data_IF_180109724466
#
_entry.id   IF_180109724466
#
_cell.length_a   1.000
_cell.length_b   1.000
_cell.length_c   1.000
_cell.angle_alpha   90.00
_cell.angle_beta   90.00
_cell.angle_gamma   90.00
#
_symmetry.space_group_name_H-M   'P 1'
#
loop_
_entity.id
_entity.type
_entity.pdbx_description
1 polymer ?
#
# COMPACT_ATOMS: atom_id res chain seq x y z
N UNK A 1 13.94 -9.21 -9.41
CA UNK A 1 13.11 -8.99 -8.29
C UNK A 1 12.68 -7.94 -8.85
N UNK A 2 11.08 -7.65 -9.66
CA UNK A 2 10.44 -6.28 -10.33
C UNK A 2 10.85 -5.20 -9.18
N UNK A 3 10.52 -3.68 -9.43
CA UNK A 3 9.88 -2.84 -9.41
C UNK A 3 8.75 -2.77 -7.73
N UNK A 4 7.63 -3.22 -8.17
CA UNK A 4 6.75 -3.32 -7.47
C UNK A 4 6.92 -4.26 -6.14
N UNK A 5 7.81 -5.94 -6.43
CA UNK A 5 8.32 -6.48 -5.29
C UNK A 5 9.12 -5.22 -4.58
N UNK A 6 10.11 -4.64 -4.84
CA UNK A 6 10.62 -3.49 -4.15
C UNK A 6 9.99 -2.76 -3.52
N UNK A 7 9.19 -1.90 -3.81
CA UNK A 7 8.59 -1.36 -3.52
C UNK A 7 7.59 -1.84 -2.37
N UNK A 8 7.12 -3.34 -2.47
CA UNK A 8 6.20 -3.89 -1.12
C UNK A 8 6.78 -5.02 -0.19
N UNK A 9 8.41 -4.57 -0.65
CA UNK A 9 9.21 -5.37 0.28
C UNK A 9 9.30 -5.10 1.78
N UNK A 10 8.67 -3.94 1.76
CA UNK A 10 8.58 -3.52 3.48
C UNK A 10 6.96 -3.00 3.60
N UNK A 11 6.16 -3.91 2.50
CA UNK A 11 4.37 -3.24 3.21
C UNK A 11 3.94 -4.70 3.17
N UNK A 12 3.49 -4.81 4.49
CA UNK A 12 3.20 -6.09 4.79
C UNK A 12 1.56 -5.52 5.89
N UNK A 13 0.98 -7.01 5.34
CA UNK A 13 -0.15 -6.54 5.89
C UNK A 13 -0.09 -7.17 7.61
N UNK A 14 -0.48 -6.69 8.28
CA UNK A 14 0.01 -6.79 9.87
C UNK A 14 -1.47 -6.36 10.56
N UNK A 15 -1.78 -7.51 10.90
CA UNK A 15 -3.17 -7.79 11.69
C UNK A 15 -4.53 -6.88 11.17
N UNK A 16 -4.76 -7.35 10.20
CA UNK A 16 -5.55 -6.93 9.28
C UNK A 16 -7.13 -7.06 10.51
N UNK A 17 -7.47 -6.09 10.81
CA UNK A 17 -8.68 -5.64 11.50
C UNK A 17 -9.30 -6.45 10.10
N UNK A 18 -10.02 -7.34 10.18
CA UNK A 18 -10.83 -8.37 9.92
C UNK A 18 -12.39 -7.69 10.78
N UNK A 19 -12.61 -6.24 10.87
CA UNK A 19 -14.03 -5.94 10.41
C UNK A 19 -15.12 -6.68 9.61
N UNK A 20 -15.02 -7.55 9.83
CA UNK A 20 -16.35 -8.01 9.06
C UNK A 20 -17.68 -7.77 9.97
N UNK A 21 -17.99 -6.70 9.03
CA UNK A 21 -18.93 -6.02 9.41
C UNK A 21 -20.15 -6.75 8.70
N UNK A 22 -20.54 -7.67 9.59
CA UNK A 22 -21.79 -7.89 9.15
C UNK A 22 -22.94 -7.70 9.95
N UNK A 23 -23.41 -6.49 8.57
CA UNK A 23 -24.40 -5.05 9.65
C UNK A 23 -25.74 -5.51 8.60
N UNK A 24 -26.48 -5.09 9.05
CA UNK A 24 -27.79 -4.69 9.03
C UNK A 24 -27.77 -2.88 8.69
N UNK A 25 -28.82 -2.42 7.31
CA UNK A 25 -29.03 -0.73 7.11
C UNK A 25 -29.20 -0.15 8.19
N UNK A 26 -27.79 1.07 8.26
CA UNK A 26 -27.74 1.90 9.19
C UNK A 26 -26.38 1.74 9.88
N UNK A 27 -25.68 1.56 9.07
CA UNK A 27 -24.21 1.30 9.95
C UNK A 27 -23.63 2.26 9.38
N UNK A 28 -22.13 2.75 10.56
CA UNK A 28 -20.76 3.00 9.91
C UNK A 28 -19.58 3.31 10.85
N UNK A 29 -18.75 2.89 10.30
CA UNK A 29 -17.42 2.67 11.17
C UNK A 29 -16.39 4.17 10.53
N UNK A 30 -15.68 4.40 12.02
CA UNK A 30 -15.57 5.54 11.80
C UNK A 30 -13.22 4.91 12.17
N UNK A 31 -12.36 4.63 11.25
CA UNK A 31 -11.01 5.39 11.51
C UNK A 31 -10.86 6.19 12.03
N UNK A 32 -10.26 6.23 13.29
CA UNK A 32 -9.73 7.47 14.19
C UNK A 32 -8.12 7.39 14.06
N UNK A 33 -7.27 6.56 13.76
CA UNK A 33 -5.95 6.43 13.22
C UNK A 33 -5.73 5.74 12.54
N UNK A 34 -5.87 5.83 10.81
CA UNK A 34 -5.40 4.99 9.73
C UNK A 34 -4.22 5.07 9.92
N UNK A 35 -4.26 3.50 9.14
CA UNK A 35 -2.53 3.44 8.69
C UNK A 35 -2.54 3.87 7.43
N UNK A 36 -1.25 4.50 6.91
CA UNK A 36 -0.83 5.03 5.89
C UNK A 36 -1.45 5.04 4.72
N UNK A 37 -1.57 3.46 4.85
CA UNK A 37 -2.05 2.60 3.53
C UNK A 37 -3.39 1.94 4.04
N UNK A 38 -4.42 1.85 3.96
CA UNK A 38 -5.68 0.87 4.10
C UNK A 38 -6.91 0.31 3.21
N UNK A 39 -6.22 -0.84 2.61
CA UNK A 39 -7.61 -1.43 1.95
C UNK A 39 -9.00 -2.05 2.29
N UNK A 40 -9.95 -1.47 1.61
CA UNK A 40 -11.61 -1.45 2.26
C UNK A 40 -12.19 -2.57 0.73
N UNK A 41 -12.64 -3.76 1.35
CA UNK A 41 -12.56 -4.52 -0.27
C UNK A 41 -14.51 -4.99 0.67
N UNK A 42 -15.30 -4.46 -0.40
CA UNK A 42 -16.92 -4.71 -0.37
C UNK A 42 -17.21 -5.89 -0.73
N UNK A 43 -17.71 -6.70 0.12
CA UNK A 43 -17.38 -8.28 -0.70
C UNK A 43 -19.33 -8.06 -0.61
N UNK A 44 -19.69 -7.99 -0.37
CA UNK A 44 -21.54 -7.99 0.10
C UNK A 44 -22.28 -6.59 0.39
N UNK A 45 -23.37 -6.04 -0.28
CA UNK A 45 -23.81 -5.02 -0.32
C UNK A 45 -22.71 -3.37 -0.70
N UNK A 46 -23.39 -2.27 -0.49
CA UNK A 46 -22.67 -1.26 -1.14
C UNK A 46 -22.59 -0.43 -0.08
N UNK A 47 -21.53 0.60 0.05
CA UNK A 47 -20.59 1.47 1.11
C UNK A 47 -20.50 2.48 0.06
N UNK A 48 -20.10 3.55 1.40
CA UNK A 48 -19.51 4.75 0.93
C UNK A 48 -18.37 5.22 1.83
N UNK A 49 -17.16 5.50 1.33
CA UNK A 49 -15.89 6.32 1.73
C UNK A 49 -16.33 7.54 1.78
N UNK A 50 -16.14 8.14 3.45
CA UNK A 50 -16.08 9.63 3.34
C UNK A 50 -14.93 9.93 4.06
N UNK A 51 -13.83 10.74 3.14
CA UNK A 51 -12.73 10.87 3.14
C UNK A 51 -12.59 11.94 4.05
N UNK A 52 -12.10 12.89 5.16
CA UNK A 52 -11.74 14.12 5.37
C UNK A 52 -11.84 14.86 4.61
N UNK A 53 -12.41 16.20 4.20
CA UNK A 53 -11.94 17.11 3.45
C UNK A 53 -11.91 17.04 1.61
N UNK A 54 -12.79 15.64 1.28
CA UNK A 54 -12.66 15.22 -0.21
C UNK A 54 -14.42 15.02 -0.39
N UNK A 55 -14.61 14.20 -1.32
CA UNK A 55 -16.22 14.56 -1.68
C UNK A 55 -16.23 12.42 -0.93
N UNK A 56 -17.53 12.11 -1.04
CA UNK A 56 -17.83 10.94 -0.85
C UNK A 56 -17.72 10.47 -1.78
N UNK A 57 -17.50 9.15 -1.65
CA UNK A 57 -16.65 8.12 -2.90
C UNK A 57 -17.74 6.79 -2.51
N UNK A 58 -18.33 6.53 -3.46
CA UNK A 58 -18.97 4.99 -3.82
C UNK A 58 -18.15 3.77 -3.91
N UNK A 59 -18.07 2.80 -3.10
CA UNK A 59 -17.98 1.48 -2.62
C UNK A 59 -18.59 0.45 -2.44
N UNK A 60 -19.12 0.28 -4.39
CA UNK A 60 -19.85 -0.82 -4.67
C UNK A 60 -19.54 -2.27 -4.31
N UNK A 61 -20.32 -3.19 -4.41
CA UNK A 61 -20.40 -5.02 -4.20
C UNK A 61 -19.20 -5.36 -4.83
N UNK A 62 -17.96 -5.63 -4.86
CA UNK A 62 -17.37 -6.26 -5.69
C UNK A 62 -15.92 -5.14 -5.39
N UNK A 63 -16.37 -3.99 -5.14
CA UNK A 63 -15.17 -3.72 -5.39
C UNK A 63 -14.33 -3.25 -3.77
N UNK A 64 -13.15 -2.62 -4.29
CA UNK A 64 -11.77 -2.37 -3.37
C UNK A 64 -11.68 -1.34 -3.54
N UNK A 65 -11.19 -0.35 -2.40
CA UNK A 65 -10.63 0.90 -2.01
C UNK A 65 -8.98 0.65 -1.58
N UNK A 66 -8.74 1.78 -2.19
CA UNK A 66 -7.14 1.95 -1.47
C UNK A 66 -7.16 3.07 -0.90
N UNK A 67 -7.57 3.26 0.39
CA UNK A 67 -7.23 4.57 0.86
C UNK A 67 -6.13 5.15 1.58
N UNK A 68 -5.40 6.20 1.05
CA UNK A 68 -4.53 6.86 1.13
C UNK A 68 -4.08 7.96 2.22
N UNK A 69 -4.16 7.98 3.44
CA UNK A 69 -4.63 8.60 4.56
C UNK A 69 -3.74 8.78 6.24
N UNK A 70 -3.57 9.86 6.47
CA UNK A 70 -3.52 9.46 7.93
C UNK A 70 -4.26 10.31 8.72
N UNK A 71 -5.44 10.93 8.03
CA UNK A 71 -6.70 11.61 8.66
C UNK A 71 -7.60 10.17 8.65
N UNK A 72 -8.34 10.72 10.10
CA UNK A 72 -9.73 9.77 9.98
C UNK A 72 -10.36 10.27 8.66
N UNK A 73 -11.18 8.63 8.44
CA UNK A 73 -11.82 8.86 7.49
C UNK A 73 -13.07 7.84 7.84
N UNK A 74 -14.50 7.94 7.34
CA UNK A 74 -16.07 6.43 7.66
C UNK A 74 -15.66 6.02 6.60
N UNK A 75 -16.69 4.86 6.57
CA UNK A 75 -17.04 3.79 5.77
C UNK A 75 -18.19 3.83 6.53
N UNK A 76 -19.37 3.83 5.27
CA UNK A 76 -21.00 3.47 5.71
C UNK A 76 -21.50 2.88 5.10
N UNK A 77 -22.83 2.07 5.11
CA UNK A 77 -23.83 1.72 4.41
C UNK A 77 -24.55 3.24 3.50
N UNK A 78 -24.80 4.69 3.83
CA UNK A 78 -25.17 5.22 3.28
C UNK A 78 -24.30 6.77 3.81
N UNK A 79 -24.28 7.76 2.93
CA UNK A 79 -23.48 8.86 3.45
C UNK A 79 -24.18 9.91 5.16
N UNK A 80 -25.75 9.38 5.25
CA UNK A 80 -25.94 10.13 6.28
C UNK A 80 -25.80 9.15 7.27
N UNK A 81 -25.49 8.09 7.69
CA UNK A 81 -25.54 6.77 8.41
C UNK A 81 -24.84 7.18 9.55
N UNK A 82 -25.58 6.78 10.98
CA UNK A 82 -24.51 7.42 12.13
C UNK A 82 -23.23 6.33 12.44
N UNK A 83 -22.26 6.92 12.86
CA UNK A 83 -20.87 6.37 13.36
C UNK A 83 -21.40 5.50 14.74
N UNK A 84 -20.94 3.88 14.45
CA UNK A 84 -21.47 2.76 15.33
C UNK A 84 -20.28 2.21 15.79
N UNK A 85 -19.55 2.20 14.80
CA UNK A 85 -18.27 2.05 15.70
C UNK A 85 -16.70 2.40 14.95
N UNK A 86 -16.08 2.63 16.27
CA UNK A 86 -14.82 3.71 16.18
C UNK A 86 -13.46 2.20 15.84
N UNK A 87 -12.74 2.52 14.76
CA UNK A 87 -11.60 2.17 15.06
C UNK A 87 -10.41 2.68 15.01
N UNK A 88 -9.76 1.93 16.08
CA UNK A 88 -8.42 3.16 16.32
C UNK A 88 -6.87 2.63 15.63
N UNK A 89 -5.76 2.95 15.44
CA UNK A 89 -4.45 3.03 14.97
C UNK A 89 -3.87 0.97 14.91
N UNK A 90 -4.51 0.80 16.35
CA UNK A 90 -4.08 -1.05 16.55
C UNK A 90 -5.16 -1.43 15.96
N UNK A 91 -6.38 -0.82 15.22
CA UNK A 91 -7.32 -1.95 14.59
C UNK A 91 -8.25 -2.28 15.63
N UNK A 92 -8.49 -2.28 16.96
CA UNK A 92 -9.35 -2.22 17.80
C UNK A 92 -10.56 -1.27 17.56
N UNK A 93 -11.85 -2.12 17.55
CA UNK A 93 -12.88 -2.09 17.52
C UNK A 93 -14.08 -1.71 18.68
N UNK A 94 -14.31 -0.08 18.59
CA UNK A 94 -15.31 0.34 19.66
C UNK A 94 -16.45 0.51 19.13
N UNK A 95 -17.58 0.24 20.06
CA UNK A 95 -18.86 0.09 20.00
C UNK A 95 -19.25 1.42 20.56
N UNK A 96 -19.82 2.49 19.75
CA UNK A 96 -20.13 4.15 20.04
C UNK A 96 -21.66 3.89 19.93
N UNK A 97 -22.41 4.86 20.62
CA UNK A 97 -24.09 5.09 20.92
C UNK A 97 -24.74 3.78 21.64
N UNK A 98 -25.66 4.19 21.78
CA UNK A 98 -26.50 3.53 23.53
C UNK A 98 -27.24 2.14 22.41
N UNK A 99 -26.61 1.07 23.32
CA UNK A 99 -27.03 -0.52 22.51
C UNK A 99 -28.33 -0.30 22.87
N UNK A 100 -29.79 0.49 23.49
CA UNK A 100 -30.95 0.45 23.51
C UNK A 100 -31.20 1.39 22.54
N UNK A 101 -30.97 1.88 21.60
CA UNK A 101 -30.96 2.77 20.55
C UNK A 101 -31.10 2.35 19.22
N UNK A 102 -30.81 0.84 19.01
CA UNK A 102 -30.40 0.07 17.54
C UNK A 102 -31.54 -0.98 17.86
N UNK A 103 -31.70 -1.30 19.07
CA UNK A 103 -32.84 -2.14 18.74
C UNK A 103 -31.61 -3.76 18.78
N UNK A 104 -30.53 -3.44 18.27
CA UNK A 104 -29.81 -4.80 17.69
C UNK A 104 -28.74 -4.91 18.76
N UNK A 105 -28.40 -6.41 18.85
CA UNK A 105 -26.94 -6.90 19.45
C UNK A 105 -25.36 -6.90 19.04
N UNK A 106 -25.25 -5.78 18.35
CA UNK A 106 -24.23 -5.33 17.70
C UNK A 106 -23.22 -6.07 18.63
N UNK A 107 -22.03 -6.75 18.30
CA UNK A 107 -21.26 -7.39 18.96
C UNK A 107 -19.59 -7.36 18.34
N UNK A 108 -18.94 -7.36 18.86
CA UNK A 108 -17.39 -7.55 18.81
C UNK A 108 -16.74 -8.40 18.99
N UNK A 109 -16.59 -9.74 18.47
CA UNK A 109 -16.04 -10.44 18.72
C UNK A 109 -15.33 -11.22 17.78
N UNK A 110 -14.20 -11.01 18.52
CA UNK A 110 -12.21 -11.09 17.49
C UNK A 110 -12.35 -9.84 16.95
N UNK A 111 -12.34 -10.36 15.58
CA UNK A 111 -12.12 -9.58 14.84
C UNK A 111 -13.44 -9.20 13.69
N UNK A 112 -14.41 -9.56 14.10
CA UNK A 112 -15.87 -9.29 13.76
C UNK A 112 -16.72 -8.48 14.41
N UNK A 113 -17.31 -7.64 13.91
CA UNK A 113 -18.20 -6.36 14.29
C UNK A 113 -19.25 -6.64 13.47
N UNK A 114 -20.41 -6.67 14.52
CA UNK A 114 -21.87 -6.65 13.43
C UNK A 114 -22.82 -7.04 14.49
N UNK A 115 -23.93 -7.58 13.95
CA UNK A 115 -25.03 -8.11 14.47
C UNK A 115 -25.19 -9.25 14.46
N UNK A 116 -24.90 -9.96 15.44
CA UNK A 116 -24.77 -11.77 15.71
C UNK A 116 -26.43 -12.37 15.25
N UNK A 117 -27.30 -11.98 15.77
CA UNK A 117 -28.71 -12.50 15.38
C UNK A 117 -28.84 -12.79 13.72
N UNK A 118 -28.44 -12.49 13.04
CA UNK A 118 -28.07 -13.33 11.69
C UNK A 118 -29.30 -12.45 10.59
N UNK A 119 -29.13 -12.06 9.25
CA UNK A 119 -29.84 -11.14 8.17
C UNK A 119 -29.14 -10.01 7.94
N UNK A 120 -27.50 -10.27 7.91
CA UNK A 120 -26.43 -9.57 7.49
C UNK A 120 -26.55 -9.26 6.40
N UNK A 121 -26.94 -8.34 5.63
CA UNK A 121 -26.76 -7.85 4.24
C UNK A 121 -25.04 -8.14 3.75
N UNK A 122 -24.96 -7.08 4.74
CA UNK A 122 -23.08 -6.26 4.01
C UNK A 122 -22.63 -6.80 4.75
N UNK A 123 -21.26 -7.34 3.70
CA UNK A 123 -19.68 -7.74 4.40
C UNK A 123 -18.78 -6.83 3.71
N UNK A 124 -18.18 -6.08 4.47
CA UNK A 124 -17.01 -5.33 4.27
C UNK A 124 -16.02 -6.16 4.86
N UNK A 125 -14.84 -6.29 4.46
CA UNK A 125 -13.27 -6.15 4.74
C UNK A 125 -12.06 -5.01 4.77
N UNK A 126 -12.09 -4.65 5.81
CA UNK A 126 -10.61 -3.67 5.57
C UNK A 126 -9.21 -4.50 6.54
N UNK A 127 -8.33 -3.63 5.96
CA UNK A 127 -6.68 -4.17 6.09
C UNK A 127 -5.63 -2.74 6.14
N UNK A 128 -5.08 -2.97 7.08
CA UNK A 128 -4.31 -1.82 7.57
C UNK A 128 -2.49 -1.92 6.92
N UNK A 129 -2.29 -1.22 6.12
CA UNK A 129 -0.87 -2.00 5.93
C UNK A 129 0.35 -0.70 6.65
N UNK A 130 1.29 -1.08 7.34
CA UNK A 130 2.47 -0.62 7.84
C UNK A 130 3.19 -0.11 6.87
N UNK A 131 3.75 0.73 6.32
CA UNK A 131 4.17 1.23 5.11
C UNK A 131 5.95 1.75 5.74
N UNK A 132 6.45 1.10 5.76
CA UNK A 132 7.52 1.19 6.40
C UNK A 132 8.61 1.54 5.59
N UNK A 133 9.43 2.87 5.49
CA UNK A 133 10.86 2.80 4.33
C UNK A 133 10.54 4.17 3.26
N UNK A 134 11.40 4.12 2.67
CA UNK A 134 11.80 5.19 1.93
C UNK A 134 11.31 4.59 0.48
N UNK A 135 11.62 3.68 0.04
CA UNK A 135 11.13 3.19 -0.87
C UNK A 135 9.77 2.73 -1.41
N UNK A 136 8.77 2.80 -0.18
CA UNK A 136 7.64 2.81 -0.84
C UNK A 136 6.52 4.14 -1.14
N UNK A 137 7.63 5.51 -0.46
CA UNK A 137 6.98 6.42 -0.89
C UNK A 137 6.79 6.98 -2.37
N UNK A 138 7.26 6.62 -3.08
CA UNK A 138 6.62 6.50 -4.70
C UNK A 138 5.66 6.05 -5.08
N UNK A 139 5.30 4.72 -4.19
CA UNK A 139 4.18 4.17 -4.93
C UNK A 139 2.97 4.86 -3.63
N UNK A 140 2.93 4.98 -2.45
CA UNK A 140 2.13 6.10 -2.13
C UNK A 140 1.87 7.37 -2.77
N UNK A 141 2.71 7.97 -2.91
CA UNK A 141 2.58 9.52 -3.55
C UNK A 141 1.82 9.39 -4.61
N UNK A 142 1.85 8.23 -5.34
CA UNK A 142 1.29 7.83 -7.04
C UNK A 142 -0.25 7.59 -6.46
N UNK A 143 -0.44 7.38 -5.68
CA UNK A 143 -1.88 7.17 -5.32
C UNK A 143 -2.53 7.95 -4.95
N UNK A 144 -3.88 8.12 -5.27
CA UNK A 144 -4.52 9.57 -4.98
C UNK A 144 -5.37 9.56 -3.43
N UNK A 145 -5.93 10.60 -2.59
CA UNK A 145 -6.29 9.85 -1.39
C UNK A 145 -7.22 8.83 -1.67
N UNK A 146 -8.17 8.57 -2.51
CA UNK A 146 -9.06 7.16 -2.32
C UNK A 146 -8.71 6.56 -3.82
N UNK A 147 -8.56 5.46 -3.91
CA UNK A 147 -8.21 4.73 -5.37
C UNK A 147 -9.36 3.72 -5.68
N UNK A 148 -10.61 3.72 -6.23
CA UNK A 148 -11.20 2.57 -6.17
C UNK A 148 -11.28 1.86 -7.69
N UNK A 149 -11.09 0.27 -7.28
CA UNK A 149 -11.12 -0.74 -8.10
C UNK A 149 -12.06 -1.42 -8.24
N UNK A 150 -12.40 -1.70 -9.29
CA UNK A 150 -13.36 -2.78 -9.89
C UNK A 150 -13.36 -3.75 -10.63
N UNK A 151 -13.99 -5.19 -9.97
CA UNK A 151 -13.33 -6.39 -10.09
C UNK A 151 -13.12 -6.67 -11.51
N UNK A 152 -11.95 -7.58 -11.81
CA UNK A 152 -11.94 -8.45 -12.94
C UNK A 152 -11.66 -9.70 -12.12
N UNK A 153 -11.95 -10.93 -12.81
CA UNK A 153 -12.05 -12.32 -12.33
C UNK A 153 -10.93 -12.50 -11.39
N UNK A 154 -9.62 -12.44 -11.68
CA UNK A 154 -8.85 -12.83 -10.62
C UNK A 154 -9.17 -12.06 -9.59
N UNK A 155 -9.38 -10.73 -9.16
CA UNK A 155 -9.76 -10.43 -7.97
C UNK A 155 -10.95 -10.83 -7.32
N UNK A 156 -12.00 -11.14 -7.89
CA UNK A 156 -13.50 -11.84 -7.59
C UNK A 156 -13.11 -13.15 -7.02
N UNK A 157 -12.14 -13.62 -7.86
CA UNK A 157 -11.99 -15.44 -7.00
C UNK A 157 -10.80 -14.67 -5.63
N UNK A 158 -10.10 -13.69 -5.50
CA UNK A 158 -9.70 -13.58 -4.07
C UNK A 158 -10.39 -13.42 -3.42
N UNK A 159 -11.57 -12.31 -3.45
CA UNK A 159 -12.33 -11.65 -2.60
C UNK A 159 -13.49 -12.94 -1.96
N UNK A 160 -13.79 -14.02 -2.80
CA UNK A 160 -14.34 -15.23 -2.68
C UNK A 160 -13.63 -16.03 -1.82
N UNK A 161 -12.52 -16.03 -1.73
CA UNK A 161 -11.39 -16.96 -0.83
C UNK A 161 -11.06 -16.21 0.48
N UNK A 162 -11.25 -14.98 0.60
CA UNK A 162 -11.17 -14.39 1.47
C UNK A 162 -12.78 -14.20 2.45
N UNK A 163 -13.56 -14.49 1.52
CA UNK A 163 -15.00 -14.19 2.25
C UNK A 163 -15.06 -15.78 3.11
N UNK A 164 -14.36 -16.82 2.32
CA UNK A 164 -15.33 -18.14 2.64
C UNK A 164 -13.92 -18.10 4.16
N UNK A 165 -12.53 -18.34 3.92
CA UNK A 165 -11.63 -17.78 4.82
C UNK A 165 -12.22 -17.29 6.39
N UNK A 166 -13.05 -15.69 6.00
CA UNK A 166 -13.45 -15.26 7.62
C UNK A 166 -14.24 -15.89 7.77
N UNK A 167 -15.75 -16.98 7.42
CA UNK A 167 -16.81 -17.13 8.24
C UNK A 167 -16.28 -18.69 8.58
N UNK A 168 -15.24 -18.80 8.74
CA UNK A 168 -14.18 -19.93 9.38
C UNK A 168 -13.37 -19.41 10.53
N UNK A 169 -13.22 -19.86 12.03
CA UNK A 169 -12.12 -19.83 12.98
C UNK A 169 -11.90 -20.84 13.32
N UNK A 170 -10.41 -20.88 12.02
CA UNK A 170 -9.31 -21.82 12.18
C UNK A 170 -8.41 -21.69 12.72
N UNK A 171 -7.59 -22.57 13.17
CA UNK A 171 -6.07 -22.40 13.73
C UNK A 171 -5.37 -21.75 12.46
N UNK A 172 -4.71 -20.86 12.49
CA UNK A 172 -3.86 -20.37 11.54
C UNK A 172 -4.48 -19.28 10.09
N UNK A 173 -5.64 -19.19 10.73
CA UNK A 173 -6.42 -18.12 10.02
C UNK A 173 -6.04 -16.88 9.46
N UNK A 174 -5.71 -16.20 10.59
CA UNK A 174 -4.62 -15.01 10.72
C UNK A 174 -3.73 -14.90 9.38
N UNK A 175 -2.95 -15.74 9.30
CA UNK A 175 -1.72 -16.07 8.98
C UNK A 175 -2.53 -16.46 7.41
N UNK A 176 -3.08 -16.95 6.71
CA UNK A 176 -4.00 -17.03 5.46
C UNK A 176 -4.63 -15.85 5.00
N UNK A 177 -5.75 -15.25 5.93
CA UNK A 177 -5.99 -13.79 5.52
C UNK A 177 -5.00 -12.74 5.17
N UNK A 178 -3.72 -12.54 6.17
CA UNK A 178 -2.31 -11.57 6.00
C UNK A 178 -1.76 -11.81 4.40
N UNK A 179 -1.90 -13.09 3.62
CA UNK A 179 -1.56 -13.77 2.73
C UNK A 179 -2.23 -13.24 1.47
N UNK A 180 -3.57 -13.73 1.98
CA UNK A 180 -4.94 -13.01 0.83
C UNK A 180 -4.70 -12.08 0.56
N UNK A 181 -4.65 -10.85 1.49
CA UNK A 181 -4.70 -9.72 1.93
C UNK A 181 -3.34 -8.91 1.03
N UNK A 182 -2.14 -9.73 1.22
CA UNK A 182 -0.84 -9.04 0.83
C UNK A 182 -0.82 -9.44 -0.99
N UNK A 183 -1.80 -10.68 -1.27
CA UNK A 183 -1.75 -10.56 -2.89
C UNK A 183 -2.93 -9.30 -3.69
N UNK A 184 -4.21 -9.32 -2.43
CA UNK A 184 -4.93 -8.36 -2.65
C UNK A 184 -4.54 -6.65 -3.04
N UNK A 185 -3.86 -6.35 -2.13
CA UNK A 185 -3.15 -4.94 -2.47
C UNK A 185 -2.07 -5.47 -3.84
N UNK A 186 -1.41 -6.48 -4.26
CA UNK A 186 -0.54 -6.37 -5.75
C UNK A 186 -1.40 -6.27 -6.62
N UNK A 187 -2.35 -6.95 -6.76
CA UNK A 187 -3.68 -6.86 -7.98
C UNK A 187 -4.26 -5.49 -8.04
N UNK A 188 -5.20 -4.72 -6.89
CA UNK A 188 -5.60 -3.57 -6.62
C UNK A 188 -4.26 -2.60 -7.20
N UNK A 189 -3.41 -2.96 -6.81
CA UNK A 189 -2.29 -2.10 -7.16
C UNK A 189 -2.16 -1.81 -9.14
N UNK A 190 -1.85 -3.19 -9.42
CA UNK A 190 -1.65 -3.81 -10.71
C UNK A 190 -2.98 -3.01 -12.02
N UNK A 191 -4.34 -2.97 -11.17
CA UNK A 191 -5.68 -2.61 -11.57
C UNK A 191 -5.21 -1.30 -11.83
N UNK A 192 -5.48 -0.70 -10.83
CA UNK A 192 -5.15 0.69 -10.79
C UNK A 192 -4.07 1.32 -11.93
N UNK A 193 -2.80 1.20 -11.32
CA UNK A 193 -1.89 1.23 -12.20
C UNK A 193 -2.22 1.02 -13.66
N UNK A 194 -3.09 0.46 -13.93
CA UNK A 194 -3.42 0.01 -15.55
C UNK A 194 -4.58 0.92 -15.81
N UNK A 195 -4.95 2.22 -15.23
CA UNK A 195 -6.31 3.11 -15.31
C UNK A 195 -5.20 4.21 -16.07
N UNK A 196 -5.90 4.31 -17.24
CA UNK A 196 -5.89 5.75 -17.55
C UNK A 196 -5.32 6.85 -16.91
N UNK A 197 -6.33 7.39 -15.82
CA UNK A 197 -6.17 8.60 -15.55
C UNK A 197 -5.46 8.36 -13.89
N UNK A 198 -4.67 7.03 -13.88
CA UNK A 198 -3.45 6.83 -13.10
C UNK A 198 -2.23 7.38 -13.62
N UNK A 199 -1.35 7.59 -12.82
CA UNK A 199 -0.45 8.25 -12.49
C UNK A 199 1.09 7.49 -11.85
N UNK A 200 1.37 6.06 -12.63
CA UNK A 200 1.75 5.51 -11.67
C UNK A 200 3.41 5.88 -11.12
N UNK A 201 3.90 5.28 -10.14
CA UNK A 201 5.15 5.80 -10.04
C UNK A 201 6.34 5.38 -10.98
N UNK A 202 7.44 6.35 -10.60
CA UNK A 202 8.79 6.79 -11.80
C UNK A 202 8.85 4.98 -12.37
N UNK A 203 9.58 4.56 -13.05
CA UNK A 203 9.49 3.69 -13.55
C UNK A 203 8.84 2.28 -13.60
N UNK A 204 7.42 2.53 -13.25
CA UNK A 204 6.79 1.38 -13.30
C UNK A 204 6.44 1.37 -15.02
N UNK A 205 6.15 2.04 -15.73
CA UNK A 205 5.39 1.59 -17.21
C UNK A 205 6.87 1.67 -17.80
N UNK A 206 7.87 1.96 -17.40
CA UNK A 206 9.31 1.44 -18.24
C UNK A 206 9.34 -0.33 -17.94
N UNK A 207 8.68 -0.75 -17.18
CA UNK A 207 9.38 -1.74 -16.87
C UNK A 207 8.32 -2.46 -17.81
N UNK A 208 7.09 -2.22 -18.24
CA UNK A 208 6.19 -3.10 -18.92
C UNK A 208 6.42 -3.41 -20.73
N UNK A 209 7.20 -2.15 -20.65
CA UNK A 209 7.91 -2.07 -22.01
C UNK A 209 9.21 -3.23 -22.01
N UNK A 210 8.68 -4.13 -23.09
CA UNK A 210 9.70 -4.88 -23.62
C UNK A 210 11.47 -4.84 -23.49
N UNK A 211 11.98 -3.77 -23.99
CA UNK A 211 13.02 -3.29 -24.33
C UNK A 211 13.80 -2.45 -22.74
N UNK A 212 13.06 -1.38 -22.54
CA UNK A 212 13.53 -0.78 -21.30
C UNK A 212 13.19 -1.42 -20.36
N UNK A 213 12.04 -2.38 -20.08
CA UNK A 213 12.31 -3.10 -19.08
C UNK A 213 13.34 -4.29 -18.59
N UNK A 214 13.59 -4.74 -20.04
CA UNK A 214 14.96 -5.49 -19.87
C UNK A 214 16.00 -4.78 -19.12
N UNK A 215 16.39 -3.78 -19.22
CA UNK A 215 17.60 -3.09 -18.33
C UNK A 215 17.27 -2.29 -17.39
N UNK A 216 15.94 -2.17 -17.14
CA UNK A 216 15.70 -1.85 -15.56
C UNK A 216 15.47 -3.03 -14.59
N UNK A 217 15.28 -4.11 -15.38
CA UNK A 217 15.50 -5.27 -14.34
C UNK A 217 16.64 -5.36 -13.96
N UNK A 218 17.99 -5.28 -15.14
CA UNK A 218 19.10 -5.73 -14.79
C UNK A 218 19.58 -4.76 -13.75
N UNK A 219 19.04 -3.36 -13.75
CA UNK A 219 19.77 -2.49 -13.14
C UNK A 219 19.54 -2.46 -11.87
N UNK A 220 18.58 -3.19 -11.16
CA UNK A 220 17.96 -3.48 -9.88
C UNK A 220 18.64 -4.62 -9.71
N UNK A 221 18.91 -5.25 -10.24
CA UNK A 221 19.83 -7.12 -9.92
C UNK A 221 20.83 -6.40 -9.28
N UNK A 222 21.40 -5.11 -9.85
CA UNK A 222 23.26 -4.80 -10.28
C UNK A 222 22.98 -3.46 -9.81
N UNK A 223 22.73 -3.36 -8.80
CA UNK A 223 22.58 -1.86 -8.52
C UNK A 223 24.12 -1.28 -7.96
N UNK A 224 24.79 -1.99 -7.62
CA UNK A 224 26.33 -1.20 -7.64
C UNK A 224 26.85 -1.29 -8.81
N UNK A 225 26.73 -1.77 -10.03
CA UNK A 225 27.61 -1.30 -11.27
C UNK A 225 27.30 -0.33 -11.48
N UNK A 226 28.52 0.18 -12.44
CA UNK A 226 28.70 1.47 -12.44
C UNK A 226 27.94 2.14 -13.82
N UNK A 227 26.67 1.75 -13.73
CA UNK A 227 25.35 2.05 -15.05
C UNK A 227 25.79 3.19 -15.65
N UNK A 228 25.97 3.60 -16.90
CA UNK A 228 25.66 4.71 -18.08
C UNK A 228 24.68 4.50 -18.93
N UNK A 229 24.19 5.84 -19.11
CA UNK A 229 22.92 5.68 -20.24
C UNK A 229 23.48 4.88 -21.25
N UNK A 230 24.94 4.46 -21.56
CA UNK A 230 24.87 3.97 -23.08
C UNK A 230 24.92 2.28 -22.72
N UNK A 231 25.91 1.91 -21.58
CA UNK A 231 25.40 0.56 -21.03
C UNK A 231 23.99 0.31 -21.12
N UNK A 232 23.07 0.90 -20.69
CA UNK A 232 21.75 0.83 -20.43
C UNK A 232 20.81 0.45 -21.78
N UNK A 233 21.37 1.30 -22.72
CA UNK A 233 20.78 1.22 -23.73
C UNK A 233 21.52 -0.20 -24.41
N UNK A 234 22.37 -0.54 -24.45
CA UNK A 234 23.18 -1.61 -24.62
C UNK A 234 22.72 -3.09 -24.49
N UNK A 235 21.76 -2.93 -22.75
CA UNK A 235 21.07 -3.95 -22.19
C UNK A 235 20.00 -3.77 -22.75
N UNK A 236 19.15 -2.68 -23.53
CA UNK A 236 17.73 -2.76 -23.81
C UNK A 236 17.77 -2.49 -25.62
N UNK A 237 19.08 -3.35 -26.21
CA UNK A 237 19.05 -3.18 -27.54
C UNK A 237 18.98 -1.84 -28.39
N UNK A 238 19.11 -0.90 -28.11
CA UNK A 238 18.38 0.34 -28.18
C UNK A 238 19.59 1.47 -28.60
N UNK A 239 19.64 2.30 -29.15
CA UNK A 239 20.60 3.67 -29.22
C UNK A 239 20.30 4.33 -28.62
N UNK A 240 22.07 5.23 -28.02
CA UNK A 240 22.14 6.05 -26.48
C UNK A 240 20.61 6.88 -26.48
N UNK A 241 20.55 7.28 -27.48
CA UNK A 241 19.57 8.77 -28.06
C UNK A 241 18.24 8.33 -27.91
N UNK A 242 17.91 7.07 -28.58
CA UNK A 242 16.44 6.71 -28.25
C UNK A 242 15.98 6.24 -26.71
N UNK A 243 17.30 5.38 -26.48
CA UNK A 243 16.89 5.37 -24.78
C UNK A 243 17.26 6.32 -24.00
N UNK A 244 17.50 7.49 -24.08
CA UNK A 244 17.69 8.69 -23.62
C UNK A 244 16.31 9.13 -22.88
N UNK A 245 15.37 9.59 -24.79
CA UNK A 245 14.31 9.89 -25.05
C UNK A 245 12.93 9.28 -24.21
N UNK A 246 13.23 7.92 -24.15
CA UNK A 246 12.45 7.16 -23.00
C UNK A 246 12.32 7.01 -22.30
N UNK A 247 13.48 7.16 -21.52
CA UNK A 247 13.60 7.12 -19.99
C UNK A 247 14.91 7.75 -19.81
N UNK A 248 14.54 8.42 -18.41
CA UNK A 248 15.59 8.97 -17.80
C UNK A 248 16.11 8.38 -16.72
N UNK A 249 17.40 7.54 -17.07
CA UNK A 249 17.64 5.95 -16.16
C UNK A 249 18.64 6.56 -15.60
N UNK A 250 19.68 7.83 -15.33
CA UNK A 250 20.03 8.13 -14.39
C UNK A 250 19.53 9.02 -13.51
N UNK A 251 18.61 10.01 -13.24
CA UNK A 251 17.68 10.54 -12.39
C UNK A 251 17.49 9.29 -11.97
N UNK A 252 16.38 8.62 -12.79
CA UNK A 252 15.65 7.10 -11.55
C UNK A 252 16.84 6.55 -10.91
N UNK A 253 17.99 6.32 -11.30
CA UNK A 253 18.84 5.42 -10.82
C UNK A 253 19.29 5.84 -9.41
N UNK A 254 19.86 7.33 -9.23
CA UNK A 254 20.06 7.80 -8.31
C UNK A 254 19.16 8.23 -7.21
N UNK A 255 17.85 8.38 -7.43
CA UNK A 255 16.77 8.52 -6.98
C UNK A 255 16.74 7.20 -5.92
N UNK A 256 16.38 6.25 -6.60
CA UNK A 256 16.51 4.51 -6.09
C UNK A 256 17.19 4.10 -5.43
N UNK A 257 18.57 4.55 -5.74
CA UNK A 257 20.03 4.37 -4.53
C UNK A 257 19.79 5.02 -3.37
N UNK A 258 19.34 6.05 -3.72
CA UNK A 258 19.43 7.18 -2.16
C UNK A 258 18.19 6.76 -1.62
N UNK A 259 17.02 5.97 -2.03
CA UNK A 259 15.29 5.31 -1.12
C UNK A 259 15.83 4.17 -0.80
N UNK A 260 16.89 3.10 -1.51
CA UNK A 260 17.62 1.95 -0.93
C UNK A 260 18.39 2.27 0.44
N UNK A 261 19.14 3.94 0.44
CA UNK A 261 20.28 3.63 1.19
C UNK A 261 19.76 4.08 2.20
N UNK A 262 19.03 5.38 2.56
CA UNK A 262 17.98 5.72 3.09
C UNK A 262 17.00 4.48 4.17
N UNK A 263 16.59 3.70 3.64
CA UNK A 263 16.23 2.34 4.24
C UNK A 263 17.30 1.66 4.91
N UNK A 264 18.43 1.40 4.63
CA UNK A 264 19.83 0.68 4.75
C UNK A 264 20.75 1.12 6.30
N UNK A 265 20.34 2.62 6.08
CA UNK A 265 20.55 3.54 6.88
C UNK A 265 19.66 2.99 8.54
N UNK A 266 18.72 2.60 8.25
CA UNK A 266 17.86 2.99 9.51
C UNK A 266 18.30 1.42 10.11
N UNK A 267 19.16 0.21 9.39
CA UNK A 267 19.36 -0.77 10.23
C UNK A 267 20.48 -1.10 11.09
N UNK A 268 20.06 -1.60 12.25
CA UNK A 268 21.28 -1.32 13.39
C UNK A 268 22.49 -1.85 12.82
N UNK A 269 23.79 -1.21 13.53
CA UNK A 269 24.84 -1.82 13.05
C UNK A 269 25.37 -1.33 11.33
N UNK A 270 24.38 -0.81 10.54
CA UNK A 270 25.26 -0.49 9.64
C UNK A 270 26.25 0.68 9.59
N UNK A 271 27.05 0.95 8.49
CA UNK A 271 28.00 2.31 8.47
C UNK A 271 27.49 2.86 6.85
N UNK A 272 27.58 4.50 7.08
CA UNK A 272 27.24 5.39 6.03
C UNK A 272 28.24 4.81 4.56
N UNK A 273 29.41 4.63 4.90
CA UNK A 273 30.42 3.84 3.89
C UNK A 273 30.27 2.73 3.54
N UNK A 274 29.05 1.77 4.28
CA UNK A 274 28.91 0.34 3.74
C UNK A 274 28.18 0.56 3.26
N UNK A 275 26.95 1.03 3.41
CA UNK A 275 25.35 1.72 2.60
C UNK A 275 26.13 1.80 1.40
N UNK A 276 27.00 3.28 1.20
CA UNK A 276 27.30 3.92 0.07
C UNK A 276 27.86 2.84 -0.94
N UNK A 277 28.84 2.13 -0.72
CA UNK A 277 29.22 1.00 -1.46
C UNK A 277 27.92 -0.03 -2.12
N UNK A 278 27.50 -0.54 -1.13
CA UNK A 278 26.04 -1.42 -1.48
C UNK A 278 25.31 -0.78 -2.54
N UNK A 279 24.88 0.32 -2.72
CA UNK A 279 23.99 1.28 -3.38
C UNK A 279 24.93 1.86 -4.62
N UNK A 280 26.21 1.67 -4.90
CA UNK A 280 27.32 2.00 -6.03
C UNK A 280 28.00 3.06 -6.29
N UNK A 281 28.37 3.56 -4.94
CA UNK A 281 29.37 4.44 -4.62
C UNK A 281 30.40 4.06 -4.36
N UNK A 282 31.52 4.34 -4.71
CA UNK A 282 33.09 3.69 -4.77
C UNK A 282 33.42 4.62 -3.13
N UNK A 283 33.43 6.08 -3.18
CA UNK A 283 33.30 6.77 -1.92
C UNK A 283 32.44 7.37 -1.11
N UNK A 284 32.86 7.48 -0.30
CA UNK A 284 31.44 7.80 0.77
C UNK A 284 30.99 9.50 0.88
N UNK A 285 32.59 10.13 0.37
CA UNK A 285 31.85 11.49 0.04
C UNK A 285 30.92 12.27 -0.78
N UNK A 286 31.19 11.11 -2.44
CA UNK A 286 30.27 11.27 -3.21
C UNK A 286 28.97 10.42 -2.78
N UNK A 287 28.95 9.99 -1.89
CA UNK A 287 27.72 8.92 -1.42
C UNK A 287 26.99 10.23 -0.79
N UNK A 288 27.36 10.35 -0.13
CA UNK A 288 27.04 11.67 1.39
C UNK A 288 26.81 12.90 0.59
N UNK A 289 27.35 13.48 -0.63
CA UNK A 289 26.88 14.49 -1.35
C UNK A 289 25.85 14.59 -2.22
N UNK A 290 25.27 13.33 -2.30
CA UNK A 290 24.69 12.76 -3.45
C UNK A 290 22.90 12.68 -2.24
N UNK A 291 23.27 11.71 -1.39
CA UNK A 291 22.11 11.50 -0.20
C UNK A 291 21.78 12.76 0.09
N UNK A 292 22.33 14.10 0.78
CA UNK A 292 22.39 15.15 1.13
C UNK A 292 21.28 15.76 -0.12
N UNK A 293 21.79 16.02 -0.95
CA UNK A 293 21.31 16.61 -2.39
C UNK A 293 19.57 16.36 -2.66
N UNK A 294 19.50 15.15 -2.57
CA UNK A 294 18.36 14.05 -2.83
C UNK A 294 17.34 14.10 -1.66
N UNK A 295 18.07 13.90 -0.67
CA UNK A 295 17.41 14.07 0.28
C UNK A 295 17.06 14.87 1.98
N UNK A 296 18.16 16.20 1.20
CA UNK A 296 17.68 17.26 1.78
C UNK A 296 18.92 17.36 3.44
N UNK A 297 19.54 15.73 4.07
CA UNK A 297 20.11 15.67 5.13
C UNK A 297 21.35 14.91 4.66
N UNK A 298 22.23 14.76 5.48
CA UNK A 298 23.14 14.07 5.82
C UNK A 298 22.88 12.33 6.06
N UNK A 299 23.85 11.04 5.40
CA UNK A 299 23.30 10.09 5.84
C UNK A 299 23.23 9.84 7.23
N UNK A 300 24.06 10.70 8.15
CA UNK A 300 24.13 10.55 9.81
C UNK A 300 23.14 10.92 10.40
N UNK A 301 22.62 12.01 10.03
CA UNK A 301 21.33 12.86 10.34
C UNK A 301 20.25 12.22 10.31
N UNK A 302 20.26 11.60 8.86
CA UNK A 302 18.59 10.79 8.68
C UNK A 302 19.07 9.06 9.56
N UNK A 303 20.36 8.80 9.66
CA UNK A 303 20.13 7.72 10.47
C UNK A 303 19.69 8.08 12.03
N UNK A 304 20.29 9.25 12.82
CA UNK A 304 19.72 9.86 13.96
C UNK A 304 18.29 10.03 14.04
N UNK A 305 17.89 10.83 13.20
CA UNK A 305 16.52 10.77 13.68
C UNK A 305 15.41 10.23 13.63
N UNK A 306 15.75 8.79 13.63
CA UNK A 306 14.98 7.55 13.74
C UNK A 306 15.15 6.86 14.79
N UNK A 307 15.96 6.81 15.62
CA UNK A 307 16.88 6.33 16.29
C UNK A 307 16.39 6.68 17.71
N UNK A 308 15.54 7.58 18.09
CA UNK A 308 14.68 8.00 19.03
C UNK A 308 13.09 7.54 19.37
#
# INVERSE_FOLDING_TARGET
MDLLDNYLAGVRARGAAFCNTVSVPRWGMQFTDPAPLTLSAMLRGDAWLLPSGCDPVELPAGAVALVRTRSAYTITDRPDSAVRVLVDGDDRCTLVGDPGETGRNWRVTGRTVGDAAGGATDLLVTAGYRVGGDLCRPLLDALPPVAVVRLDPGLSALLDLIAAEVEHDEPGQQVVLDRFLDLLLVRALRIWFAHPDATPPPGYRALADPDIGHALRRLHEELARPWTVASLADEAGMSRTAFARRFSALAYLTDWRMALAADRLRAPGTTVAGVGREVGYADGFAFSAAFKRVRGLTPSAHRDTEGG
#
